data_IF_336129632022
#
_entry.id   IF_336129632022
#
_cell.length_a   1.000
_cell.length_b   1.000
_cell.length_c   1.000
_cell.angle_alpha   90.00
_cell.angle_beta   90.00
_cell.angle_gamma   90.00
#
_symmetry.space_group_name_H-M   'P 1'
#
loop_
_entity.id
_entity.type
_entity.pdbx_description
1 polymer ?
#
# COMPACT_ATOMS: atom_id res chain seq x y z
N UNK A 1 41.92 15.70 18.45
CA UNK A 1 40.79 16.35 19.08
C UNK A 1 39.99 16.12 18.10
N UNK A 2 39.34 15.32 17.83
CA UNK A 2 38.05 15.68 16.50
C UNK A 2 36.65 15.76 16.99
N UNK A 3 36.09 16.79 16.95
CA UNK A 3 34.89 17.09 16.57
C UNK A 3 33.77 16.05 16.10
N UNK A 4 33.53 15.58 17.44
CA UNK A 4 31.72 15.09 17.12
C UNK A 4 31.16 15.96 16.52
N UNK A 5 30.40 16.46 15.18
CA UNK A 5 30.23 16.78 14.52
C UNK A 5 28.45 16.05 15.26
N UNK A 6 27.59 16.82 15.72
CA UNK A 6 26.29 16.41 16.80
C UNK A 6 25.47 16.36 15.57
N UNK A 7 25.47 14.65 14.64
CA UNK A 7 24.35 14.15 14.49
C UNK A 7 23.04 15.22 13.75
N UNK A 8 22.62 15.93 13.14
CA UNK A 8 21.82 17.04 13.07
C UNK A 8 20.43 16.26 14.13
N UNK A 9 20.02 17.21 14.49
CA UNK A 9 18.85 17.25 15.37
C UNK A 9 17.12 16.41 14.88
N UNK A 10 17.83 15.72 13.73
CA UNK A 10 16.60 15.21 12.93
C UNK A 10 16.65 13.39 14.05
N UNK A 11 16.37 13.57 15.08
CA UNK A 11 16.20 12.23 16.47
C UNK A 11 14.49 12.33 15.95
N UNK A 12 14.02 11.86 14.97
CA UNK A 12 12.98 11.27 15.16
C UNK A 12 11.75 11.95 15.65
N UNK A 13 11.37 13.18 15.04
CA UNK A 13 9.97 13.48 15.67
C UNK A 13 9.37 12.52 15.09
N UNK A 14 8.70 11.30 15.56
CA UNK A 14 7.95 10.11 16.05
C UNK A 14 7.01 10.94 15.42
N UNK A 15 5.91 11.21 14.35
CA UNK A 15 5.12 11.98 13.27
C UNK A 15 3.62 11.27 13.81
N UNK A 16 2.81 12.06 14.47
CA UNK A 16 1.67 11.59 15.34
C UNK A 16 0.63 10.83 14.11
N UNK A 17 0.89 11.39 12.84
CA UNK A 17 0.02 10.66 11.58
C UNK A 17 0.58 8.83 11.22
N UNK A 18 1.79 9.02 11.72
CA UNK A 18 2.40 7.57 11.31
C UNK A 18 2.54 6.71 12.35
N UNK A 19 2.64 7.56 13.55
CA UNK A 19 2.01 6.28 14.81
C UNK A 19 0.48 6.00 15.16
N UNK A 20 -0.33 6.86 14.28
CA UNK A 20 -2.19 6.40 13.72
C UNK A 20 -1.74 5.61 12.83
N UNK A 21 -1.22 5.67 11.95
CA UNK A 21 -1.11 4.40 10.75
C UNK A 21 -1.01 3.18 11.78
N UNK A 22 0.43 3.22 12.66
CA UNK A 22 1.08 1.98 12.74
C UNK A 22 0.12 1.09 13.70
N UNK A 23 -0.96 2.29 14.84
CA UNK A 23 -2.09 1.39 15.30
C UNK A 23 -2.89 0.52 14.31
N UNK A 24 -3.29 0.86 13.28
CA UNK A 24 -4.16 0.32 12.20
C UNK A 24 -4.28 -1.40 12.83
N UNK A 25 -5.72 -2.05 12.75
CA UNK A 25 -5.61 -3.68 13.10
C UNK A 25 -4.40 -4.44 12.42
N UNK A 26 -4.64 -3.87 10.60
CA UNK A 26 -3.86 -4.61 9.76
C UNK A 26 -2.56 -4.86 9.97
N UNK A 27 -2.23 -3.17 10.45
CA UNK A 27 -0.62 -2.74 10.28
C UNK A 27 0.71 -3.46 10.24
N UNK A 28 0.89 -4.20 11.44
CA UNK A 28 1.42 -5.47 11.73
C UNK A 28 1.76 -6.64 10.51
N UNK A 29 0.15 -6.95 10.42
CA UNK A 29 0.24 -8.05 9.49
C UNK A 29 0.33 -7.57 8.33
N UNK A 30 0.17 -6.95 8.04
CA UNK A 30 0.92 -5.86 6.11
C UNK A 30 2.08 -6.19 5.96
N UNK A 31 3.40 -5.50 6.68
CA UNK A 31 4.39 -5.40 7.23
C UNK A 31 4.84 -6.83 7.19
N UNK A 32 4.01 -7.55 8.17
CA UNK A 32 4.76 -8.96 8.24
C UNK A 32 4.53 -10.12 6.80
N UNK A 33 3.55 -9.93 6.37
CA UNK A 33 3.37 -10.38 4.79
C UNK A 33 3.82 -10.08 3.78
N UNK A 34 3.85 -8.31 3.62
CA UNK A 34 5.59 -8.29 2.85
C UNK A 34 7.23 -8.55 3.42
N UNK A 35 7.02 -8.20 4.72
CA UNK A 35 8.52 -8.98 5.14
C UNK A 35 8.80 -10.17 4.35
N UNK A 36 8.15 -11.41 4.49
CA UNK A 36 8.07 -12.43 4.06
C UNK A 36 8.15 -12.68 2.41
N UNK A 37 7.77 -11.96 2.12
CA UNK A 37 8.19 -11.71 0.48
C UNK A 37 9.40 -10.91 0.14
N UNK A 38 10.25 -10.45 1.68
CA UNK A 38 11.14 -9.55 1.20
C UNK A 38 11.26 -8.01 0.74
N UNK A 39 10.08 -7.72 1.15
CA UNK A 39 9.38 -6.46 0.94
C UNK A 39 9.24 -5.24 2.22
N UNK A 40 9.75 -4.53 2.25
CA UNK A 40 9.78 -3.99 3.80
C UNK A 40 9.71 -2.16 3.08
N UNK A 41 9.08 -1.46 4.46
CA UNK A 41 8.42 -0.03 4.07
C UNK A 41 8.64 0.56 5.44
N UNK A 42 10.11 0.42 6.03
CA UNK A 42 10.22 1.12 7.43
C UNK A 42 10.60 2.73 7.09
N UNK A 43 10.93 2.73 5.68
CA UNK A 43 11.06 4.78 5.77
C UNK A 43 10.35 4.95 5.31
N UNK A 44 9.28 5.95 6.27
CA UNK A 44 8.01 6.79 6.09
C UNK A 44 8.63 8.36 6.95
N UNK A 45 8.62 8.94 5.72
CA UNK A 45 9.20 10.42 5.94
C UNK A 45 8.22 11.58 5.51
N UNK A 46 8.23 12.73 6.84
CA UNK A 46 6.88 14.15 6.01
C UNK A 46 7.91 14.94 5.05
N UNK A 47 7.35 15.17 4.18
CA UNK A 47 7.91 15.89 3.35
C UNK A 47 7.39 17.34 3.13
N UNK A 48 7.51 18.28 4.07
CA UNK A 48 6.21 19.81 4.02
C UNK A 48 4.68 18.65 4.54
N UNK A 49 3.90 19.03 3.25
CA UNK A 49 2.52 18.91 3.26
C UNK A 49 1.88 17.03 2.74
N UNK A 50 3.25 16.37 2.33
CA UNK A 50 3.20 15.38 2.07
C UNK A 50 3.94 13.94 2.69
N UNK A 51 3.76 12.69 2.37
CA UNK A 51 4.44 11.58 3.36
C UNK A 51 5.20 11.30 2.00
N UNK A 52 6.35 10.56 2.17
CA UNK A 52 6.71 9.79 1.20
C UNK A 52 7.39 8.55 1.98
N UNK A 53 6.94 7.37 1.35
CA UNK A 53 7.22 6.26 1.72
C UNK A 53 8.31 5.52 0.76
N UNK A 54 9.26 4.77 1.37
CA UNK A 54 10.16 3.42 0.50
C UNK A 54 9.73 2.41 0.61
N UNK A 55 9.63 1.70 -0.42
CA UNK A 55 9.49 -0.02 -0.66
C UNK A 55 11.11 -0.33 -0.81
N UNK A 56 11.66 -0.94 -0.14
CA UNK A 56 12.89 -1.79 -0.30
C UNK A 56 12.72 -3.05 -0.20
N UNK A 57 14.10 -4.33 -0.56
CA UNK A 57 14.48 -5.13 -0.25
C UNK A 57 15.39 -5.04 0.80
N UNK A 58 16.38 -6.67 1.37
CA UNK A 58 17.57 -6.34 1.90
C UNK A 58 18.33 -7.80 0.79
N UNK A 59 19.77 -6.95 0.41
CA UNK A 59 20.40 -8.13 0.01
C UNK A 59 21.26 -8.52 1.49
N UNK A 60 21.69 -9.24 0.87
CA UNK A 60 22.55 -10.07 2.13
C UNK A 60 24.28 -10.00 1.46
N UNK A 61 24.93 -9.44 2.03
CA UNK A 61 26.37 -8.72 1.77
C UNK A 61 27.29 -9.87 2.60
N UNK A 62 27.00 -10.25 3.75
CA UNK A 62 27.92 -11.22 4.29
C UNK A 62 26.94 -12.34 5.35
N UNK A 63 27.63 -12.77 6.48
CA UNK A 63 27.11 -12.98 7.84
C UNK A 63 26.49 -12.12 8.73
N UNK A 64 25.07 -11.84 8.98
CA UNK A 64 24.69 -10.87 9.80
C UNK A 64 24.65 -9.21 9.19
N UNK A 65 25.07 -9.08 7.98
CA UNK A 65 25.01 -8.10 6.90
C UNK A 65 24.08 -8.04 5.92
N UNK A 66 23.43 -6.88 6.16
CA UNK A 66 22.13 -6.39 4.78
C UNK A 66 22.20 -5.22 4.09
N UNK A 67 22.07 -4.89 3.01
CA UNK A 67 22.02 -3.73 2.48
C UNK A 67 20.54 -3.75 1.82
N UNK A 68 20.14 -2.50 2.26
CA UNK A 68 18.58 -2.29 1.81
C UNK A 68 18.89 -1.76 -0.33
N UNK A 69 17.90 -2.18 -1.25
CA UNK A 69 17.61 -1.50 -2.08
C UNK A 69 16.36 -1.35 -2.36
N UNK A 70 16.28 0.06 -2.61
CA UNK A 70 15.02 0.56 -3.19
C UNK A 70 14.63 0.15 -4.24
N UNK A 71 13.47 -0.38 -3.98
CA UNK A 71 12.83 -1.33 -5.51
C UNK A 71 11.19 0.06 -5.56
N UNK A 72 11.09 0.89 -4.79
CA UNK A 72 9.67 2.07 -5.21
C UNK A 72 9.94 3.01 -4.33
N UNK A 73 9.28 4.04 -4.67
CA UNK A 73 9.03 4.92 -3.80
C UNK A 73 7.64 5.75 -4.14
N UNK A 74 6.75 5.99 -3.19
CA UNK A 74 5.50 6.66 -3.37
C UNK A 74 5.68 7.96 -2.24
N UNK A 75 4.53 8.85 -2.66
CA UNK A 75 4.25 10.15 -2.08
C UNK A 75 2.88 10.35 -2.51
N UNK A 76 2.06 10.62 -1.09
CA UNK A 76 1.16 10.84 -1.22
C UNK A 76 0.53 11.78 0.59
N UNK A 77 -0.87 12.33 0.41
CA UNK A 77 -1.50 13.80 1.84
C UNK A 77 -1.36 12.70 2.95
N UNK A 78 -1.18 11.09 3.00
CA UNK A 78 -1.08 10.77 4.75
C UNK A 78 -0.23 9.11 4.44
N UNK A 79 0.04 8.86 5.04
CA UNK A 79 1.60 7.40 5.56
C UNK A 79 0.40 6.40 4.45
N UNK A 80 -0.48 6.49 4.90
CA UNK A 80 -1.09 4.96 4.42
C UNK A 80 -1.15 4.82 2.97
N UNK A 81 -1.86 5.86 2.48
CA UNK A 81 -1.61 6.35 0.42
C UNK A 81 -0.32 6.05 0.21
N UNK A 82 1.08 6.81 1.07
CA UNK A 82 2.13 7.02 0.79
C UNK A 82 2.90 5.15 0.45
N UNK A 83 2.43 5.11 1.42
CA UNK A 83 3.27 3.30 1.44
C UNK A 83 1.93 2.53 0.06
N UNK A 84 0.70 2.10 -0.10
CA UNK A 84 0.51 2.36 -1.20
C UNK A 84 0.81 1.99 -2.18
N UNK A 85 1.30 3.78 -2.64
CA UNK A 85 1.99 4.23 -3.91
C UNK A 85 3.47 3.05 -4.06
N UNK A 86 4.54 3.62 -3.34
CA UNK A 86 5.09 2.66 -2.63
C UNK A 86 5.03 1.04 -2.90
N UNK A 87 4.43 0.24 -2.27
CA UNK A 87 4.15 -0.31 -2.73
C UNK A 87 3.50 -1.15 -4.38
N UNK A 88 2.69 -0.16 -5.40
CA UNK A 88 3.02 -0.44 -6.47
C UNK A 88 3.49 0.20 -7.30
N UNK A 89 4.70 0.67 -7.14
CA UNK A 89 6.19 1.56 -7.47
C UNK A 89 7.25 0.05 -7.39
N UNK A 90 6.66 -0.50 -6.33
CA UNK A 90 7.64 -1.87 -6.13
C UNK A 90 7.60 -2.57 -7.70
N UNK A 91 6.76 -2.70 -7.82
CA UNK A 91 6.64 -3.75 -9.00
C UNK A 91 6.13 -5.07 -8.44
N UNK A 92 5.85 -5.32 -7.10
CA UNK A 92 5.88 -6.49 -6.62
C UNK A 92 4.32 -7.08 -6.45
N UNK A 93 3.97 -8.14 -6.66
CA UNK A 93 2.70 -8.73 -5.93
C UNK A 93 2.86 -9.11 -4.85
N UNK A 94 2.39 -9.00 -4.28
CA UNK A 94 2.31 -10.09 -2.67
C UNK A 94 0.73 -10.05 -2.20
N UNK A 95 0.74 -11.47 -2.06
CA UNK A 95 -0.48 -11.90 -1.66
C UNK A 95 -1.41 -11.71 -0.80
N UNK A 96 -2.61 -10.74 -1.25
CA UNK A 96 -3.56 -10.21 0.07
C UNK A 96 -2.84 -8.61 0.77
N UNK A 97 -1.10 -8.09 -0.04
CA UNK A 97 -1.08 -7.08 0.54
C UNK A 97 -1.60 -6.23 -0.06
N UNK A 98 -2.23 -6.44 -1.50
CA UNK A 98 -3.33 -5.03 -2.17
C UNK A 98 -4.30 -4.95 -1.67
N UNK A 99 -5.05 -6.06 -1.39
CA UNK A 99 -6.20 -5.77 -0.43
C UNK A 99 -6.81 -5.58 0.76
N UNK A 100 -5.37 -5.70 1.50
CA UNK A 100 -5.43 -4.83 3.60
C UNK A 100 -4.77 -3.63 2.70
N UNK A 101 -4.62 -3.44 1.73
CA UNK A 101 -4.16 -1.77 1.21
C UNK A 101 -5.49 -0.78 1.09
N UNK A 102 -6.22 -1.69 -0.03
CA UNK A 102 -7.45 -1.31 -0.60
C UNK A 102 -8.93 -1.05 0.62
N UNK A 103 -8.74 -1.62 1.60
CA UNK A 103 -9.43 -1.65 2.84
C UNK A 103 -8.54 -0.54 3.79
N UNK A 104 -7.39 0.04 3.51
CA UNK A 104 -7.03 0.72 4.74
C UNK A 104 -6.01 0.38 5.64
N UNK A 105 -6.26 -0.70 6.08
CA UNK A 105 -5.32 -1.61 6.75
C UNK A 105 -6.92 -1.66 8.31
N UNK A 106 -7.71 -1.54 7.57
CA UNK A 106 -8.61 -2.72 8.95
C UNK A 106 -9.83 -1.88 9.46
N UNK A 107 -9.62 -0.93 9.60
CA UNK A 107 -10.66 0.43 10.16
C UNK A 107 -11.92 0.94 9.54
N UNK A 108 -13.00 0.44 9.17
CA UNK A 108 -14.06 0.87 8.60
C UNK A 108 -14.04 2.59 8.48
N UNK A 109 -14.10 3.19 7.44
CA UNK A 109 -13.81 4.55 7.19
C UNK A 109 -13.46 4.91 5.66
N UNK A 110 -13.55 4.32 4.82
CA UNK A 110 -13.79 5.22 3.44
C UNK A 110 -14.72 5.17 2.73
N UNK A 111 -15.64 6.39 2.79
CA UNK A 111 -16.40 6.39 2.02
C UNK A 111 -15.74 7.59 1.02
N UNK A 112 -15.14 6.59 0.23
CA UNK A 112 -15.04 7.09 -1.02
C UNK A 112 -17.08 6.22 -1.83
N UNK A 113 -17.29 7.75 -1.71
CA UNK A 113 -18.02 8.74 -2.69
C UNK A 113 -17.26 8.09 -4.03
N UNK A 114 -16.82 7.07 -5.04
CA UNK A 114 -16.14 7.35 -5.95
C UNK A 114 -17.95 7.81 -6.67
N UNK A 115 -17.80 8.61 -7.34
CA UNK A 115 -18.77 8.99 -8.67
C UNK A 115 -18.43 7.94 -9.57
N UNK A 116 -19.66 7.14 -9.49
CA UNK A 116 -19.97 5.96 -10.75
C UNK A 116 -19.57 7.16 -11.88
N UNK A 117 -18.75 6.15 -12.48
CA UNK A 117 -18.03 7.40 -14.05
C UNK A 117 -17.18 6.72 -14.56
N UNK A 118 -17.41 5.28 -14.73
CA UNK A 118 -16.29 4.46 -15.83
C UNK A 118 -16.61 3.27 -15.87
N UNK A 119 -17.94 2.65 -16.50
CA UNK A 119 -17.85 1.11 -16.67
C UNK A 119 -16.79 0.69 -17.00
N UNK A 120 -16.19 -0.71 -16.80
CA UNK A 120 -15.26 -1.57 -17.99
C UNK A 120 -15.87 -1.69 -19.26
N UNK A 121 -16.01 -1.22 -20.34
CA UNK A 121 -16.14 -1.66 -21.77
C UNK A 121 -16.28 -3.03 -21.38
N UNK A 122 -16.92 -3.74 -21.18
CA UNK A 122 -17.13 -5.51 -21.67
C UNK A 122 -17.64 -4.99 -22.96
N UNK A 123 -16.88 -5.26 -24.24
CA UNK A 123 -16.96 -5.86 -25.42
C UNK A 123 -18.02 -6.75 -25.27
N UNK A 124 -18.95 -6.64 -26.22
CA UNK A 124 -20.23 -7.76 -26.74
C UNK A 124 -19.23 -8.78 -27.45
N UNK A 125 -19.82 -9.63 -26.93
CA UNK A 125 -19.12 -10.82 -27.07
C UNK A 125 -20.17 -12.05 -27.23
N UNK A 126 -21.42 -11.78 -26.90
CA UNK A 126 -22.58 -13.03 -26.57
C UNK A 126 -23.77 -12.37 -27.15
N UNK A 127 -24.00 -12.32 -28.62
CA UNK A 127 -24.73 -12.57 -29.49
C UNK A 127 -24.99 -14.30 -29.48
N UNK A 128 -26.34 -14.06 -29.92
CA UNK A 128 -26.64 -15.68 -29.70
C UNK A 128 -26.70 -16.90 -28.26
N UNK A 129 -27.47 -16.47 -27.22
CA UNK A 129 -28.37 -18.18 -27.17
C UNK A 129 -29.05 -17.19 -26.68
N UNK A 130 -30.37 -17.89 -27.07
CA UNK A 130 -32.07 -18.10 -26.78
C UNK A 130 -32.65 -16.81 -26.56
N UNK A 131 -33.00 -16.36 -27.29
CA UNK A 131 -34.78 -16.11 -27.38
C UNK A 131 -36.01 -16.66 -27.33
N UNK A 132 -37.37 -16.52 -26.97
CA UNK A 132 -38.30 -17.17 -27.11
C UNK A 132 -38.53 -18.32 -26.30
N UNK A 133 -39.17 -18.26 -25.09
CA UNK A 133 -40.62 -18.90 -25.80
C UNK A 133 -41.24 -18.56 -24.52
N UNK A 134 -42.86 -18.18 -23.83
CA UNK A 134 -44.00 -17.70 -23.20
C UNK A 134 -43.99 -19.35 -22.77
N UNK A 135 -43.69 -19.47 -21.43
CA UNK A 135 -45.18 -20.49 -20.69
C UNK A 135 -45.65 -19.89 -19.17
N UNK A 136 -46.54 -19.70 -19.18
CA UNK A 136 -47.99 -19.72 -18.32
C UNK A 136 -47.54 -20.11 -17.26
N UNK A 137 -47.78 -19.22 -15.59
CA UNK A 137 -47.77 -19.58 -14.32
C UNK A 137 -48.39 -18.62 -13.52
N UNK A 138 -49.44 -17.58 -13.99
CA UNK A 138 -49.87 -16.79 -12.98
C UNK A 138 -51.13 -16.84 -13.35
N UNK A 139 -51.90 -17.56 -13.19
CA UNK A 139 -53.07 -18.37 -12.63
C UNK A 139 -53.48 -19.45 -11.56
#
# INVERSE_FOLDING_TARGET
MSAWSPLPEMLWRIDPRVEEARRLPEWARFHRLCGEAGLYFDHIERAGRTYRASAFTLNRRGPGRYSPVLLGQGEARDPVSAIEAAYRASGRAVGGAGEMLARRLGGTGVATRATSGREPDDDDDFEDLLDDNDFEGLL
#
